data_IF_526057829217
#
_entry.id   IF_526057829217
#
_cell.length_a   1.000
_cell.length_b   1.000
_cell.length_c   1.000
_cell.angle_alpha   90.00
_cell.angle_beta   90.00
_cell.angle_gamma   90.00
#
_symmetry.space_group_name_H-M   'P 1'
#
loop_
_entity.id
_entity.type
_entity.pdbx_description
1 polymer ?
#
# COMPACT_ATOMS: atom_id res chain seq x y z
N UNK A 1 -3.27 -13.73 1.98
CA UNK A 1 -4.38 -13.01 1.52
C UNK A 1 -4.63 -12.40 0.07
N UNK A 2 -5.24 -12.99 -1.03
CA UNK A 2 -5.39 -12.63 -1.69
C UNK A 2 -6.25 -11.15 -2.17
N UNK A 3 -5.80 -9.97 -2.95
CA UNK A 3 -6.38 -8.58 -3.05
C UNK A 3 -7.29 -8.71 -3.96
N UNK A 4 -7.35 -9.73 -5.05
CA UNK A 4 -8.32 -9.85 -6.13
C UNK A 4 -8.94 -10.82 -5.82
N UNK A 5 -10.21 -10.36 -6.67
CA UNK A 5 -11.34 -11.01 -6.86
C UNK A 5 -12.18 -10.93 -8.48
N UNK A 6 -12.02 -11.97 -9.62
CA UNK A 6 -12.10 -11.78 -10.45
C UNK A 6 -12.00 -10.19 -10.98
N UNK A 7 -10.73 -9.96 -11.10
CA UNK A 7 -9.76 -8.82 -11.66
C UNK A 7 -10.10 -7.55 -11.00
N UNK A 8 -10.89 -7.90 -9.62
CA UNK A 8 -11.31 -6.42 -9.16
C UNK A 8 -10.48 -6.55 -7.42
N UNK A 9 -10.42 -5.20 -6.75
CA UNK A 9 -9.79 -5.06 -5.57
C UNK A 9 -10.64 -4.13 -4.81
N UNK A 10 -10.95 -4.53 -3.10
CA UNK A 10 -11.04 -4.07 -2.27
C UNK A 10 -9.99 -3.41 -1.35
N UNK A 11 -8.62 -3.63 -1.37
CA UNK A 11 -7.31 -3.24 -1.02
C UNK A 11 -6.34 -2.47 -2.09
N UNK A 12 -6.13 -1.17 -1.64
CA UNK A 12 -4.73 -0.95 -2.13
C UNK A 12 -3.77 -1.33 -1.18
N UNK A 13 -2.27 -1.65 -1.13
CA UNK A 13 -1.51 -2.19 -0.29
C UNK A 13 -0.05 -1.48 -0.82
N UNK A 14 0.56 -0.66 0.28
CA UNK A 14 2.07 -0.71 -0.23
C UNK A 14 2.85 -0.80 1.00
N UNK A 15 3.40 -1.66 0.34
CA UNK A 15 4.54 -2.56 1.61
C UNK A 15 6.18 -1.61 0.98
N UNK A 16 6.54 -1.16 2.32
CA UNK A 16 7.88 -0.43 2.76
C UNK A 16 8.47 -1.37 3.16
N UNK A 17 10.02 -1.73 2.48
CA UNK A 17 10.76 -1.91 3.65
C UNK A 17 12.13 -1.16 3.95
N UNK A 18 12.56 -0.97 4.86
CA UNK A 18 14.01 0.08 5.04
C UNK A 18 13.82 0.56 6.36
N UNK A 19 15.23 1.14 6.51
CA UNK A 19 15.29 1.68 7.92
C UNK A 19 14.54 3.00 8.35
N UNK A 20 14.53 3.52 6.95
CA UNK A 20 13.34 5.03 7.24
C UNK A 20 11.97 4.60 7.55
N UNK A 21 11.45 3.70 8.06
CA UNK A 21 10.63 3.37 8.52
C UNK A 21 9.52 4.07 9.28
N UNK A 22 9.87 4.43 10.15
CA UNK A 22 9.15 5.57 10.88
C UNK A 22 9.03 7.19 10.46
N UNK A 23 9.69 7.68 9.31
CA UNK A 23 9.46 8.34 8.72
C UNK A 23 8.50 7.97 7.66
N UNK A 24 8.78 6.89 6.93
CA UNK A 24 7.72 6.79 6.21
C UNK A 24 6.08 6.29 6.65
N UNK A 25 6.07 6.20 7.55
CA UNK A 25 4.66 5.96 8.57
C UNK A 25 4.11 7.26 8.49
N UNK A 26 5.15 8.51 9.20
CA UNK A 26 4.72 9.73 9.43
C UNK A 26 4.49 10.12 8.02
N UNK A 27 5.04 10.19 7.04
CA UNK A 27 4.73 10.35 6.00
C UNK A 27 3.57 10.33 5.28
N UNK A 28 2.99 8.68 5.45
CA UNK A 28 1.68 8.14 4.58
C UNK A 28 0.74 8.58 5.65
N UNK A 29 0.24 9.05 6.81
CA UNK A 29 -0.21 9.49 7.69
C UNK A 29 -0.65 10.71 7.12
N UNK A 30 0.38 11.72 6.90
CA UNK A 30 0.62 13.36 6.30
C UNK A 30 0.02 13.18 5.32
N UNK A 31 -0.12 12.40 4.37
CA UNK A 31 -0.21 12.62 2.95
C UNK A 31 -1.38 11.81 2.95
N UNK A 32 -2.19 10.93 3.61
CA UNK A 32 -3.31 10.56 3.72
C UNK A 32 -3.98 11.95 4.08
N UNK A 33 -4.25 12.32 5.27
CA UNK A 33 -4.52 13.48 5.78
C UNK A 33 -5.24 14.59 4.89
N UNK A 34 -3.56 14.97 4.23
CA UNK A 34 -4.06 16.20 3.12
C UNK A 34 -4.91 15.75 1.72
N UNK A 35 -4.58 14.42 1.67
CA UNK A 35 -5.55 13.99 0.33
C UNK A 35 -6.81 13.49 0.54
N UNK A 36 -7.42 13.41 1.94
CA UNK A 36 -8.42 12.74 2.33
C UNK A 36 -9.22 11.75 2.43
N UNK A 37 -7.72 10.81 2.80
CA UNK A 37 -7.69 9.14 2.64
C UNK A 37 -8.33 9.05 3.98
N UNK A 38 -9.52 8.82 4.46
CA UNK A 38 -9.39 8.14 6.03
C UNK A 38 -9.32 6.66 6.24
N UNK A 39 -10.00 5.79 5.50
CA UNK A 39 -10.10 4.13 5.38
C UNK A 39 -8.52 3.47 5.14
N UNK A 40 -7.65 3.66 5.63
CA UNK A 40 -6.72 3.46 5.87
C UNK A 40 -6.00 2.42 7.31
N UNK A 41 -5.75 1.53 7.48
CA UNK A 41 -4.48 0.91 8.53
C UNK A 41 -2.73 0.45 8.06
N UNK A 42 -2.04 1.03 9.46
CA UNK A 42 -0.72 0.82 8.96
C UNK A 42 -0.56 -0.47 10.29
N UNK A 43 0.14 -1.65 9.23
CA UNK A 43 0.67 -2.15 10.23
C UNK A 43 2.07 -2.85 10.07
N UNK A 44 2.98 -3.54 11.05
CA UNK A 44 4.39 -3.44 11.19
C UNK A 44 3.87 -5.03 10.72
N UNK A 45 5.10 -5.70 9.70
CA UNK A 45 5.51 -6.87 9.45
C UNK A 45 6.65 -7.62 10.36
N UNK A 46 6.75 -8.74 9.90
CA UNK A 46 7.92 -9.75 10.79
C UNK A 46 9.03 -8.68 11.63
N UNK A 47 9.67 -7.92 11.03
CA UNK A 47 10.44 -7.32 10.81
C UNK A 47 10.23 -5.54 11.29
N UNK A 48 11.02 -4.47 12.03
CA UNK A 48 10.31 -3.56 12.32
C UNK A 48 10.20 -2.94 11.06
N UNK A 49 11.41 -3.08 10.44
CA UNK A 49 11.55 -2.03 9.34
C UNK A 49 10.03 -2.07 7.75
N UNK A 50 9.45 -3.44 7.71
CA UNK A 50 8.70 -4.07 7.05
C UNK A 50 7.08 -3.24 7.51
N UNK A 51 6.46 -2.30 6.95
CA UNK A 51 5.40 -1.40 7.05
C UNK A 51 4.47 -2.15 5.72
N UNK A 52 3.02 -2.56 6.28
CA UNK A 52 2.49 -2.62 5.28
C UNK A 52 0.91 -1.13 5.35
N UNK A 53 0.95 -0.63 4.31
CA UNK A 53 -0.07 0.40 4.58
C UNK A 53 -1.54 -0.12 3.97
N UNK A 54 -2.45 -0.72 4.39
CA UNK A 54 -3.53 -1.18 3.98
C UNK A 54 -4.59 0.40 3.36
N UNK A 55 -5.10 0.60 2.31
CA UNK A 55 -6.37 1.46 2.11
C UNK A 55 -7.41 0.67 1.38
N UNK A 56 -8.72 0.95 2.41
CA UNK A 56 -10.09 0.17 1.30
C UNK A 56 -10.56 0.86 0.66
N UNK A 57 -10.71 0.32 -0.41
CA UNK A 57 -11.30 0.97 -1.38
C UNK A 57 -13.18 0.51 -1.57
N UNK A 58 -14.08 1.09 -2.82
CA UNK A 58 -14.57 0.71 -3.35
C UNK A 58 -14.51 -0.62 -4.22
N UNK A 59 -15.13 -1.37 -4.30
CA UNK A 59 -14.81 -2.57 -5.26
C UNK A 59 -14.11 -1.43 -6.52
N UNK A 60 -13.27 -2.70 -7.22
CA UNK A 60 -12.70 -1.45 -8.37
C UNK A 60 -11.71 -2.29 -9.47
N UNK A 61 -11.86 -2.25 -10.53
CA UNK A 61 -10.92 -3.12 -11.39
C UNK A 61 -9.50 -2.62 -11.33
N UNK A 62 -8.57 -3.45 -11.71
CA UNK A 62 -6.96 -3.56 -11.45
C UNK A 62 -6.39 -2.75 -11.86
N UNK A 63 -7.09 -2.41 -13.38
CA UNK A 63 -6.37 -0.79 -14.04
C UNK A 63 -6.43 0.60 -12.99
N UNK A 64 -7.64 0.52 -12.97
CA UNK A 64 -8.17 1.73 -12.14
C UNK A 64 -7.20 1.77 -10.25
N UNK A 65 -7.16 0.64 -9.74
CA UNK A 65 -6.41 0.13 -8.85
C UNK A 65 -4.77 0.66 -9.07
N UNK A 66 -4.58 0.45 -10.12
CA UNK A 66 -3.02 0.65 -10.25
C UNK A 66 -2.60 2.01 -10.59
N UNK A 67 -3.45 3.24 -11.28
CA UNK A 67 -3.43 4.26 -11.59
C UNK A 67 -3.87 5.01 -10.11
N UNK A 68 -4.62 4.93 -9.01
CA UNK A 68 -4.30 4.91 -7.74
C UNK A 68 -3.64 4.73 -7.07
N UNK A 69 -2.57 4.19 -7.19
CA UNK A 69 -1.70 3.48 -6.41
C UNK A 69 -0.37 4.17 -7.09
N UNK A 70 -0.16 4.50 -8.40
CA UNK A 70 0.53 5.52 -8.98
C UNK A 70 0.43 7.03 -8.96
N UNK A 71 -0.66 7.71 -8.90
CA UNK A 71 -0.76 8.85 -8.16
C UNK A 71 -0.19 8.84 -6.35
N UNK A 72 -0.37 7.87 -6.02
CA UNK A 72 0.34 8.01 -4.05
C UNK A 72 1.66 7.15 -4.18
N UNK A 73 2.41 6.98 -5.19
CA UNK A 73 3.93 6.94 -5.17
C UNK A 73 4.42 8.14 -6.08
N UNK A 74 3.95 8.56 -6.78
CA UNK A 74 4.46 10.29 -7.24
C UNK A 74 4.54 10.95 -6.10
N UNK A 75 3.66 11.21 -5.01
CA UNK A 75 3.51 12.14 -4.40
C UNK A 75 4.60 11.52 -3.51
N UNK A 76 4.76 10.20 -2.85
CA UNK A 76 5.75 9.91 -1.99
C UNK A 76 7.45 9.68 -2.68
N UNK A 77 7.44 9.60 -3.80
CA UNK A 77 9.01 9.68 -4.43
C UNK A 77 9.87 10.85 -4.14
N UNK A 78 8.83 11.72 -4.31
CA UNK A 78 9.23 13.50 -4.18
C UNK A 78 10.00 13.50 -2.57
N UNK A 79 9.70 12.94 -1.60
CA UNK A 79 9.87 12.97 -0.28
C UNK A 79 10.84 11.81 0.25
N UNK A 80 11.13 10.64 -0.56
CA UNK A 80 11.45 9.25 0.57
C UNK A 80 11.92 8.54 -1.04
N UNK A 81 13.34 8.13 -1.00
CA UNK A 81 13.93 7.13 -1.36
C UNK A 81 13.07 6.05 -2.11
N UNK A 82 12.38 5.63 -3.25
CA UNK A 82 11.79 4.54 -3.64
C UNK A 82 12.26 2.76 -3.01
N UNK A 83 11.75 2.68 -1.93
CA UNK A 83 11.57 1.47 -1.55
C UNK A 83 10.58 0.99 -0.81
N UNK A 84 9.73 1.12 -1.37
CA UNK A 84 8.46 0.36 -1.70
C UNK A 84 8.02 -0.21 -2.37
N UNK A 85 6.93 -1.20 -2.65
CA UNK A 85 5.64 -2.00 -3.96
C UNK A 85 4.52 -1.70 -4.05
N UNK A 86 3.89 -1.54 -4.36
CA UNK A 86 2.55 -1.52 -4.33
C UNK A 86 1.62 -2.76 -4.79
N UNK A 87 0.27 -2.72 -4.23
CA UNK A 87 -0.64 -3.99 -4.84
C UNK A 87 -1.67 -3.58 -4.43
N UNK A 88 -2.39 -4.29 -5.38
CA UNK A 88 -2.33 -5.42 -6.30
C UNK A 88 -2.24 -4.54 -7.85
N UNK A 89 -0.48 -5.44 -8.74
CA UNK A 89 -0.09 -5.24 -9.44
C UNK A 89 -0.25 -5.74 -11.20
N UNK A 90 -0.53 -5.25 -11.78
CA UNK A 90 -1.04 -5.38 -13.24
C UNK A 90 0.45 -6.45 -13.95
N UNK A 91 1.67 -6.04 -13.04
CA UNK A 91 3.17 -7.07 -13.40
C UNK A 91 3.04 -7.98 -13.01
N UNK A 92 2.10 -9.13 -12.36
CA UNK A 92 1.88 -10.17 -11.71
C UNK A 92 0.77 -10.69 -12.56
N UNK A 93 1.19 -12.13 -12.37
CA UNK A 93 -0.08 -12.78 -12.64
C UNK A 93 -1.33 -12.87 -10.90
N UNK A 94 -2.26 -12.79 -11.43
CA UNK A 94 -3.30 -12.55 -10.65
C UNK A 94 -3.20 -13.83 -9.18
N UNK A 95 -2.84 -14.45 -9.49
CA UNK A 95 -2.38 -15.50 -8.28
C UNK A 95 -1.12 -14.80 -7.25
N UNK A 96 -0.69 -14.20 -7.33
CA UNK A 96 0.68 -13.56 -6.86
C UNK A 96 0.24 -11.61 -6.47
N UNK A 97 -0.63 -11.72 -6.77
CA UNK A 97 -1.39 -10.00 -6.06
C UNK A 97 -1.99 -11.07 -4.62
N UNK A 98 -1.17 -11.16 -3.96
CA UNK A 98 -0.85 -11.90 -2.15
C UNK A 98 -0.53 -10.85 -1.19
N UNK A 99 -1.14 -10.69 -0.31
CA UNK A 99 -0.11 -9.91 1.11
C UNK A 99 0.25 -11.22 1.78
N UNK A 100 1.32 -11.24 2.79
CA UNK A 100 1.26 -11.38 3.81
C UNK A 100 0.30 -10.97 4.97
N UNK A 101 0.09 -11.94 5.76
CA UNK A 101 -0.67 -11.07 7.14
C UNK A 101 0.35 -10.29 8.11
N UNK A 102 -0.47 -9.03 8.11
CA UNK A 102 -0.18 -8.19 9.14
C UNK A 102 0.14 -8.85 10.71
N UNK A 103 1.72 -8.20 11.07
CA UNK A 103 1.87 -8.96 12.52
C UNK A 103 1.49 -8.29 13.29
N UNK A 104 1.60 -6.87 13.18
CA UNK A 104 0.82 -5.66 14.84
C UNK A 104 0.36 -4.16 13.99
N UNK A 105 -0.71 -3.94 14.78
CA UNK A 105 -1.42 -2.88 13.98
C UNK A 105 -0.62 -1.58 14.48
N UNK A 106 -0.19 -0.59 14.13
CA UNK A 106 0.49 0.53 14.15
C UNK A 106 -0.56 2.22 14.23
#
# INVERSE_FOLDING_TARGET
MPLLKEGNTDYLVIEYKGEEYQRFIALMKHLFQTTGIAAYSIYQGRDKERIQVFIQVDRMPLSEAQKRLSMITEKLKSRLPKRWKTLPSTSLPEAYNIVTLPYQKL
#
